data_IF_478214284605
#
_entry.id   IF_478214284605
#
_cell.length_a   1.000
_cell.length_b   1.000
_cell.length_c   1.000
_cell.angle_alpha   90.00
_cell.angle_beta   90.00
_cell.angle_gamma   90.00
#
_symmetry.space_group_name_H-M   'P 1'
#
loop_
_entity.id
_entity.type
_entity.pdbx_description
1 polymer ?
#
# COMPACT_ATOMS: atom_id res chain seq x y z
N UNK A 1 6.67 -8.48 7.76
CA UNK A 1 6.14 -8.92 8.97
C UNK A 1 4.81 -10.11 8.31
N UNK A 2 3.64 -9.30 7.06
CA UNK A 2 3.06 -10.38 6.68
C UNK A 2 3.62 -11.82 6.57
N UNK A 3 4.91 -11.77 5.17
CA UNK A 3 5.47 -13.08 5.23
C UNK A 3 5.41 -13.90 6.62
N UNK A 4 6.49 -13.11 7.42
CA UNK A 4 6.28 -13.84 9.31
C UNK A 4 5.25 -13.95 9.53
N UNK A 5 3.97 -14.23 9.16
CA UNK A 5 2.72 -14.07 9.77
C UNK A 5 1.96 -15.72 9.04
N UNK A 6 2.98 -15.98 7.94
CA UNK A 6 2.71 -16.70 7.38
C UNK A 6 1.29 -16.66 5.96
N UNK A 7 1.48 -15.20 5.86
CA UNK A 7 0.06 -14.77 5.18
C UNK A 7 0.57 -14.75 3.56
N UNK A 8 0.11 -15.75 2.72
CA UNK A 8 0.34 -15.78 1.58
C UNK A 8 -0.75 -15.82 0.57
N UNK A 9 -1.70 -15.36 1.07
CA UNK A 9 -3.07 -14.41 0.12
C UNK A 9 -2.98 -13.94 -1.00
N UNK A 10 -3.81 -13.94 -2.29
CA UNK A 10 -3.57 -13.79 -3.05
C UNK A 10 -3.91 -11.88 -2.71
N UNK A 11 -4.37 -11.51 -2.08
CA UNK A 11 -4.98 -10.94 -1.71
C UNK A 11 -3.82 -9.88 -1.03
N UNK A 12 -3.39 -10.14 -0.40
CA UNK A 12 -2.10 -9.51 0.20
C UNK A 12 -0.92 -9.29 -0.72
N UNK A 13 -1.16 -10.27 -1.41
CA UNK A 13 0.16 -9.87 -3.02
C UNK A 13 -0.53 -8.56 -3.63
N UNK A 14 -1.51 -9.02 -4.15
CA UNK A 14 -1.84 -7.59 -4.82
C UNK A 14 -2.06 -6.32 -4.05
N UNK A 15 -2.38 -5.95 -2.45
CA UNK A 15 -2.37 -5.25 -1.69
C UNK A 15 -0.73 -4.58 -1.78
N UNK A 16 0.23 -5.57 -1.44
CA UNK A 16 1.26 -5.18 -1.58
C UNK A 16 2.18 -4.52 -2.89
N UNK A 17 1.71 -4.93 -3.67
CA UNK A 17 1.73 -4.42 -5.32
C UNK A 17 1.10 -3.01 -5.53
N UNK A 18 0.13 -3.26 -5.00
CA UNK A 18 -0.91 -1.55 -4.97
C UNK A 18 -0.25 -0.84 -4.47
N UNK A 19 0.01 -0.95 -2.94
CA UNK A 19 1.24 -0.31 -2.44
C UNK A 19 2.46 0.46 -2.96
N UNK A 20 3.06 -0.75 -3.07
CA UNK A 20 4.50 -0.44 -3.94
C UNK A 20 4.43 0.90 -5.18
N UNK A 21 3.60 0.71 -6.01
CA UNK A 21 3.34 1.61 -7.19
C UNK A 21 2.43 2.89 -6.83
N UNK A 22 2.14 3.12 -5.72
CA UNK A 22 1.06 4.01 -4.77
C UNK A 22 2.04 4.79 -4.46
N UNK A 23 3.61 4.51 -3.97
CA UNK A 23 4.70 5.25 -3.54
C UNK A 23 5.31 5.91 -4.22
N UNK A 24 5.54 4.86 -5.62
CA UNK A 24 6.51 5.08 -6.87
C UNK A 24 5.30 6.45 -7.82
N UNK A 25 4.07 6.09 -7.61
CA UNK A 25 3.47 7.47 -8.20
C UNK A 25 3.27 8.76 -7.83
N UNK A 26 3.47 8.37 -5.83
CA UNK A 26 3.50 9.56 -5.38
C UNK A 26 5.18 10.55 -5.29
N UNK A 27 5.73 9.48 -5.38
CA UNK A 27 7.23 10.26 -5.62
C UNK A 27 7.58 11.29 -7.33
N UNK A 28 7.21 10.05 -8.08
CA UNK A 28 6.94 11.33 -9.33
C UNK A 28 5.94 12.01 -9.10
N UNK A 29 4.80 12.11 -8.83
CA UNK A 29 4.24 13.49 -8.48
C UNK A 29 4.80 14.36 -7.50
N UNK A 30 5.32 14.30 -6.63
CA UNK A 30 6.00 14.98 -5.69
C UNK A 30 7.21 15.57 -6.78
N UNK A 31 7.81 15.23 -7.43
CA UNK A 31 9.07 15.63 -8.17
C UNK A 31 8.81 16.60 -9.40
N UNK A 32 7.22 15.94 -10.26
CA UNK A 32 6.28 16.77 -10.94
C UNK A 32 5.41 18.29 -10.70
N UNK A 33 5.74 18.10 -9.04
CA UNK A 33 4.91 19.25 -8.43
C UNK A 33 3.15 18.97 -8.85
N UNK A 34 2.57 17.79 -9.23
CA UNK A 34 0.95 17.71 -9.50
C UNK A 34 0.42 17.54 -7.93
N UNK A 35 -0.15 18.30 -7.78
CA UNK A 35 -1.16 17.90 -6.37
C UNK A 35 -1.93 17.23 -5.91
N UNK A 36 -2.50 16.83 -6.91
CA UNK A 36 -3.73 16.11 -6.46
C UNK A 36 -3.30 13.84 -6.99
N UNK A 37 -2.61 14.08 -7.56
CA UNK A 37 -1.67 13.14 -7.87
C UNK A 37 -1.09 12.53 -6.64
N UNK A 38 -0.13 13.60 -6.18
CA UNK A 38 0.19 13.38 -4.87
C UNK A 38 -0.60 12.79 -3.31
N UNK A 39 -2.03 13.55 -3.51
CA UNK A 39 -2.59 13.19 -2.20
C UNK A 39 -3.34 11.85 -2.60
N UNK A 40 -4.10 11.20 -4.08
CA UNK A 40 -4.12 10.34 -4.23
C UNK A 40 -3.00 9.35 -4.39
N UNK A 41 -2.13 9.25 -4.34
CA UNK A 41 -0.95 8.21 -4.17
C UNK A 41 -0.32 8.10 -2.95
N UNK A 42 -0.50 9.36 -2.01
CA UNK A 42 -0.63 9.15 -0.16
C UNK A 42 -1.60 7.95 0.33
N UNK A 43 -3.03 8.53 0.49
CA UNK A 43 -4.26 7.61 0.34
C UNK A 43 -4.10 6.37 0.02
N UNK A 44 -3.89 6.12 -1.18
CA UNK A 44 -3.96 4.77 -2.07
C UNK A 44 -3.00 4.39 -0.69
N UNK A 45 -1.69 4.46 -0.83
CA UNK A 45 -0.33 3.74 -0.01
C UNK A 45 -1.37 3.29 1.30
N UNK A 46 -1.64 4.87 2.18
CA UNK A 46 -2.13 4.13 3.48
C UNK A 46 -3.50 3.47 3.60
N UNK A 47 -4.19 2.88 2.69
CA UNK A 47 -5.36 2.65 2.43
C UNK A 47 -4.66 0.84 2.64
N UNK A 48 -3.86 0.71 1.65
CA UNK A 48 -3.22 -0.71 1.58
C UNK A 48 -2.87 -1.25 2.71
N UNK A 49 -1.36 -0.55 3.24
CA UNK A 49 -1.12 -0.92 3.97
C UNK A 49 -1.97 -1.02 5.85
N UNK A 50 -2.43 -0.13 5.63
CA UNK A 50 -3.71 -0.53 7.25
C UNK A 50 -4.35 -1.41 6.49
N UNK A 51 -4.88 -1.76 6.02
CA UNK A 51 -5.33 -3.04 5.36
C UNK A 51 -4.90 -4.39 5.55
N UNK A 52 -3.52 -4.26 5.20
CA UNK A 52 -2.49 -5.14 5.34
C UNK A 52 -2.49 -5.21 6.87
N UNK A 53 -2.31 -4.49 7.38
CA UNK A 53 -2.12 -4.56 8.99
C UNK A 53 -3.53 -4.79 9.48
N UNK A 54 -4.92 -4.90 9.27
CA UNK A 54 -5.76 -5.41 9.80
C UNK A 54 -5.96 -6.85 9.69
N UNK A 55 -5.88 -7.03 8.27
CA UNK A 55 -5.59 -8.82 7.81
C UNK A 55 -4.66 -9.29 8.87
N UNK A 56 -3.63 -8.88 9.69
CA UNK A 56 -2.37 -9.43 9.99
C UNK A 56 -3.18 -9.40 11.64
N UNK A 57 -4.25 -8.84 11.89
CA UNK A 57 -4.52 -8.63 13.21
C UNK A 57 -5.71 -10.00 13.34
N UNK A 58 -6.52 -10.02 12.58
CA UNK A 58 -8.01 -10.29 12.35
C UNK A 58 -6.88 -11.81 11.91
N UNK A 59 -5.95 -12.02 11.56
CA UNK A 59 -5.12 -13.81 11.47
C UNK A 59 -4.79 -14.19 13.01
N UNK A 60 -4.34 -13.45 13.76
CA UNK A 60 -3.92 -13.72 15.37
C UNK A 60 -5.36 -13.87 15.95
#
# INVERSE_FOLDING_TARGET
VAELAGMHGGAVATAAMVYFWARVVHAVAYTLAIPWLRTAGFTVGAVMYLWIGCEILRAV
#
